data_IF_304855695831
#
_entry.id   IF_304855695831
#
_cell.length_a   1.000
_cell.length_b   1.000
_cell.length_c   1.000
_cell.angle_alpha   90.00
_cell.angle_beta   90.00
_cell.angle_gamma   90.00
#
_symmetry.space_group_name_H-M   'P 1'
#
loop_
_entity.id
_entity.type
_entity.pdbx_description
1 polymer ?
#
# COMPACT_ATOMS: atom_id res chain seq x y z
N UNK A 1 9.65 18.59 34.78
CA UNK A 1 7.95 18.17 35.08
C UNK A 1 7.04 19.21 33.63
N UNK A 2 7.14 18.10 32.70
CA UNK A 2 6.36 18.55 31.36
C UNK A 2 5.27 18.17 31.90
N UNK A 3 4.26 19.19 32.29
CA UNK A 3 3.13 19.04 31.99
C UNK A 3 2.43 18.50 30.70
N UNK A 4 1.71 17.34 30.51
CA UNK A 4 1.27 17.02 29.53
C UNK A 4 -0.41 17.49 29.72
N UNK A 5 -0.27 18.46 28.07
CA UNK A 5 -1.24 18.75 28.01
C UNK A 5 -2.89 17.80 27.96
N UNK A 6 -3.85 17.81 28.91
CA UNK A 6 -5.19 17.08 28.94
C UNK A 6 -5.27 16.77 27.47
N UNK A 7 -6.03 15.55 27.25
CA UNK A 7 -6.02 14.55 25.97
C UNK A 7 -7.70 15.26 25.76
N UNK A 8 -7.77 15.54 24.62
CA UNK A 8 -9.38 16.59 24.93
C UNK A 8 -10.13 15.38 25.17
N UNK A 9 -11.22 16.23 25.77
CA UNK A 9 -12.49 15.20 26.96
C UNK A 9 -13.35 14.73 25.42
N UNK A 10 -13.59 13.59 25.51
CA UNK A 10 -14.07 12.60 24.78
C UNK A 10 -15.52 13.33 24.60
N UNK A 11 -15.75 14.03 22.98
CA UNK A 11 -17.19 14.62 22.62
C UNK A 11 -18.41 12.99 22.57
N UNK A 12 -18.73 13.05 23.19
CA UNK A 12 -19.80 12.43 23.24
C UNK A 12 -21.04 13.36 22.00
N UNK A 13 -20.37 13.09 20.99
CA UNK A 13 -21.00 13.50 20.00
C UNK A 13 -21.99 12.29 19.49
N UNK A 14 -23.16 12.20 19.45
CA UNK A 14 -23.59 10.64 18.57
C UNK A 14 -23.46 10.66 17.08
N UNK A 15 -22.31 9.22 16.83
CA UNK A 15 -22.20 9.46 15.62
C UNK A 15 -23.14 9.10 14.16
N UNK A 16 -23.66 10.26 13.44
CA UNK A 16 -24.05 9.96 12.31
C UNK A 16 -24.07 8.98 11.58
N UNK A 17 -25.11 8.16 10.97
CA UNK A 17 -24.99 7.09 10.35
C UNK A 17 -23.94 7.11 9.00
N UNK A 18 -23.91 8.42 8.65
CA UNK A 18 -23.55 9.05 7.50
C UNK A 18 -22.33 9.16 8.05
N UNK A 19 -21.32 9.37 9.18
CA UNK A 19 -19.77 9.61 8.63
C UNK A 19 -19.28 8.01 9.13
N UNK A 20 -20.44 6.98 9.11
CA UNK A 20 -19.69 5.49 8.97
C UNK A 20 -19.99 5.05 7.64
N UNK A 21 -21.06 5.23 6.74
CA UNK A 21 -21.21 5.08 5.55
C UNK A 21 -20.69 5.17 4.66
N UNK A 22 -18.84 5.85 4.42
CA UNK A 22 -17.96 5.23 3.61
C UNK A 22 -17.14 4.95 3.83
N UNK A 23 -16.81 3.78 4.98
CA UNK A 23 -16.36 2.89 5.48
C UNK A 23 -17.07 1.52 5.34
N UNK A 24 -18.24 1.57 5.24
CA UNK A 24 -18.83 0.46 4.65
C UNK A 24 -19.53 0.22 3.20
N UNK A 25 -19.02 1.73 2.47
CA UNK A 25 -19.38 1.68 0.94
C UNK A 25 -17.68 1.09 0.20
N UNK A 26 -17.08 1.60 0.89
CA UNK A 26 -15.21 1.88 -0.01
C UNK A 26 -15.13 -0.15 0.01
N UNK A 27 -14.89 -0.99 0.87
CA UNK A 27 -15.13 -2.16 0.39
C UNK A 27 -15.83 -3.18 -0.49
N UNK A 28 -17.55 -2.50 -0.76
CA UNK A 28 -17.93 -2.43 -1.64
C UNK A 28 -17.79 -2.09 -2.63
N UNK A 29 -17.28 -1.00 -2.79
CA UNK A 29 -17.23 -0.21 -4.29
C UNK A 29 -15.76 -1.02 -4.84
N UNK A 30 -14.76 -1.28 -3.78
CA UNK A 30 -13.86 -2.10 -4.14
C UNK A 30 -14.24 -3.15 -4.95
N UNK A 31 -14.95 -4.41 -4.76
CA UNK A 31 -15.43 -5.25 -5.55
C UNK A 31 -16.35 -5.06 -6.72
N UNK A 32 -17.37 -3.91 -6.55
CA UNK A 32 -18.34 -3.69 -7.55
C UNK A 32 -17.27 -3.02 -8.64
N UNK A 33 -16.57 -2.28 -8.30
CA UNK A 33 -15.43 -2.10 -9.54
C UNK A 33 -15.29 -3.03 -10.43
N UNK A 34 -14.81 -4.40 -9.89
CA UNK A 34 -14.51 -5.61 -10.95
C UNK A 34 -15.76 -6.16 -11.78
N UNK A 35 -17.10 -6.00 -10.65
CA UNK A 35 -18.05 -7.15 -10.91
C UNK A 35 -19.10 -6.76 -12.55
N UNK A 36 -19.63 -5.50 -13.06
CA UNK A 36 -20.11 -5.29 -14.43
C UNK A 36 -19.28 -5.68 -15.28
N UNK A 37 -19.99 -6.35 -16.76
CA UNK A 37 -19.56 -6.14 -17.52
C UNK A 37 -18.42 -4.91 -18.09
N UNK A 38 -17.52 -4.96 -18.95
CA UNK A 38 -16.89 -3.16 -19.81
C UNK A 38 -17.84 -2.77 -20.42
N UNK A 39 -17.96 -1.53 -19.46
CA UNK A 39 -18.50 -0.69 -20.20
C UNK A 39 -17.59 0.97 -19.91
N UNK A 40 -18.01 1.46 -21.19
CA UNK A 40 -17.48 2.62 -22.14
C UNK A 40 -16.97 3.73 -20.46
N UNK A 41 -17.79 3.79 -19.83
CA UNK A 41 -17.67 4.75 -18.05
C UNK A 41 -17.41 4.13 -16.75
N UNK A 42 -16.95 2.69 -17.53
CA UNK A 42 -16.65 2.40 -16.08
C UNK A 42 -15.67 2.69 -15.11
N UNK A 43 -14.58 3.08 -15.88
CA UNK A 43 -13.22 3.72 -15.14
C UNK A 43 -13.38 4.90 -14.53
N UNK A 44 -13.96 5.78 -14.98
CA UNK A 44 -14.52 7.17 -14.85
C UNK A 44 -15.41 7.25 -13.62
N UNK A 45 -16.43 6.01 -13.79
CA UNK A 45 -17.36 6.18 -12.67
C UNK A 45 -16.60 5.55 -11.24
N UNK A 46 -15.85 4.20 -11.17
CA UNK A 46 -15.86 4.11 -10.16
C UNK A 46 -14.08 4.63 -9.22
N UNK A 47 -13.37 5.21 -10.42
CA UNK A 47 -12.58 6.19 -10.07
C UNK A 47 -13.34 7.75 -9.58
N UNK A 48 -14.53 8.13 -9.58
CA UNK A 48 -15.02 9.04 -8.92
C UNK A 48 -15.27 8.69 -7.82
N UNK A 49 -16.36 7.61 -7.55
CA UNK A 49 -16.84 7.07 -6.45
C UNK A 49 -15.76 6.43 -5.41
N UNK A 50 -14.93 5.83 -5.78
CA UNK A 50 -13.54 5.38 -4.84
C UNK A 50 -12.80 6.83 -3.76
N UNK A 51 -12.58 7.56 -4.68
CA UNK A 51 -12.07 9.05 -4.97
C UNK A 51 -12.99 9.53 -3.69
N UNK A 52 -14.12 9.52 -3.93
CA UNK A 52 -15.25 10.57 -2.82
C UNK A 52 -15.56 9.84 -1.54
N UNK A 53 -15.42 8.10 -2.22
CA UNK A 53 -15.85 7.05 -0.33
C UNK A 53 -14.14 7.08 0.21
N UNK A 54 -12.95 7.10 -0.52
CA UNK A 54 -11.94 7.15 0.25
C UNK A 54 -11.73 8.70 0.99
N UNK A 55 -12.33 9.95 0.20
CA UNK A 55 -11.77 11.04 1.17
C UNK A 55 -13.14 11.32 2.46
N UNK A 56 -14.02 10.40 2.02
CA UNK A 56 -15.00 10.19 3.11
C UNK A 56 -14.64 9.49 4.29
N UNK A 57 -14.00 8.36 4.07
CA UNK A 57 -12.93 7.78 5.06
C UNK A 57 -12.29 8.79 6.09
N UNK A 58 -11.52 9.14 5.19
CA UNK A 58 -10.40 10.20 6.29
C UNK A 58 -11.09 10.99 6.76
N UNK A 59 -12.23 11.57 6.06
CA UNK A 59 -12.55 13.39 6.49
C UNK A 59 -13.80 12.98 7.79
N UNK A 60 -13.86 11.81 7.63
CA UNK A 60 -15.02 11.28 8.58
C UNK A 60 -14.28 11.16 9.74
N UNK A 61 -15.32 12.10 11.10
CA UNK A 61 -15.11 12.05 12.57
C UNK A 61 -15.06 10.89 13.16
N UNK A 62 -15.70 9.75 12.58
CA UNK A 62 -15.65 8.11 12.59
C UNK A 62 -14.36 7.20 12.67
N UNK A 63 -13.69 6.46 12.57
CA UNK A 63 -13.62 6.56 14.37
C UNK A 63 -13.04 7.72 15.13
N UNK A 64 -13.57 8.02 16.49
CA UNK A 64 -12.95 9.56 17.30
C UNK A 64 -11.59 9.26 17.09
N UNK A 65 -10.78 10.65 17.22
CA UNK A 65 -9.38 10.32 17.16
C UNK A 65 -8.58 10.45 18.81
N UNK A 66 -9.63 9.75 19.10
CA UNK A 66 -9.15 9.99 21.08
C UNK A 66 -9.13 7.95 21.39
N UNK A 67 -8.08 7.52 22.21
CA UNK A 67 -7.65 6.59 22.98
C UNK A 67 -7.25 5.18 22.41
N UNK A 68 -7.95 4.31 22.27
CA UNK A 68 -7.70 2.95 21.65
C UNK A 68 -8.25 3.09 20.16
N UNK A 69 -9.38 4.12 19.61
CA UNK A 69 -9.77 4.43 18.37
C UNK A 69 -8.77 4.65 17.20
N UNK A 70 -7.97 5.25 17.78
CA UNK A 70 -7.34 6.49 16.94
C UNK A 70 -6.32 5.24 16.12
N UNK A 71 -5.69 3.84 16.91
CA UNK A 71 -5.25 2.88 15.41
C UNK A 71 -5.97 2.27 14.84
N UNK A 72 -7.55 2.76 15.07
CA UNK A 72 -7.88 1.82 14.21
C UNK A 72 -8.72 2.75 12.32
N UNK A 73 -9.00 4.19 13.18
CA UNK A 73 -9.22 5.32 12.43
C UNK A 73 -7.61 5.49 11.54
N UNK A 74 -6.67 5.66 11.76
CA UNK A 74 -4.96 5.50 11.52
C UNK A 74 -5.62 4.09 9.84
N UNK A 75 -5.76 2.92 10.74
CA UNK A 75 -6.00 1.76 9.57
C UNK A 75 -7.24 1.78 8.51
N UNK A 76 -8.21 2.49 8.65
CA UNK A 76 -9.12 2.93 8.19
C UNK A 76 -9.01 4.08 7.18
N UNK A 77 -7.84 4.98 7.63
CA UNK A 77 -7.62 5.93 6.52
C UNK A 77 -6.65 5.50 5.43
N UNK A 78 -5.94 4.80 6.33
CA UNK A 78 -4.77 3.90 4.88
C UNK A 78 -5.34 2.20 4.02
N UNK A 79 -6.61 2.38 4.29
CA UNK A 79 -7.48 1.79 2.78
C UNK A 79 -6.84 1.56 1.64
N UNK A 80 -6.17 2.73 1.40
CA UNK A 80 -5.76 3.58 -0.05
C UNK A 80 -5.04 2.17 -0.73
N UNK A 81 -3.56 1.27 0.39
CA UNK A 81 -3.52 0.39 -0.17
C UNK A 81 -4.26 -0.93 -1.00
N UNK A 82 -5.63 -0.96 -0.75
CA UNK A 82 -6.54 -1.62 -1.45
C UNK A 82 -7.04 -0.30 -3.12
N UNK A 83 -7.34 0.29 -2.57
CA UNK A 83 -8.17 2.03 -3.48
C UNK A 83 -6.84 2.01 -4.48
N UNK A 84 -5.42 1.97 -4.28
CA UNK A 84 -4.33 2.52 -5.45
C UNK A 84 -4.62 0.90 -6.45
N UNK A 85 -4.09 -0.06 -6.33
CA UNK A 85 -4.37 -1.27 -7.09
C UNK A 85 -5.38 -1.09 -7.70
N UNK A 86 -6.78 -0.79 -7.03
CA UNK A 86 -8.11 -1.27 -7.92
C UNK A 86 -8.35 -0.10 -8.52
N UNK A 87 -8.04 1.20 -8.49
CA UNK A 87 -7.98 2.72 -9.42
C UNK A 87 -7.45 2.37 -10.72
N UNK A 88 -6.07 1.82 -10.31
CA UNK A 88 -4.85 1.30 -11.59
C UNK A 88 -5.78 0.35 -12.52
N UNK A 89 -6.12 -0.61 -12.04
CA UNK A 89 -6.22 -1.93 -12.53
C UNK A 89 -7.74 -1.66 -13.52
N UNK A 90 -8.65 -0.81 -13.14
CA UNK A 90 -9.91 -0.41 -13.52
C UNK A 90 -9.49 0.56 -14.79
N UNK A 91 -8.79 1.41 -14.65
CA UNK A 91 -8.28 2.79 -15.08
C UNK A 91 -7.40 2.49 -16.64
N UNK A 92 -6.12 1.52 -16.40
CA UNK A 92 -5.13 1.17 -17.02
C UNK A 92 -5.85 -0.24 -17.90
N UNK A 93 -6.24 -1.00 -16.97
CA UNK A 93 -6.82 -1.87 -17.71
C UNK A 93 -8.08 -2.29 -18.06
N UNK A 94 -8.32 -3.90 -18.29
CA UNK A 94 -9.54 -4.55 -18.51
C UNK A 94 -9.63 -5.53 -17.95
N UNK A 95 -10.12 -5.93 -16.52
CA UNK A 95 -9.57 -7.05 -15.62
C UNK A 95 -9.93 -7.66 -15.73
N UNK A 96 -10.87 -8.05 -16.77
CA UNK A 96 -11.49 -9.83 -17.06
C UNK A 96 -10.69 -9.99 -18.83
N UNK A 97 -10.22 -9.27 -18.91
CA UNK A 97 -9.07 -9.59 -20.13
C UNK A 97 -7.69 -9.88 -19.80
N UNK A 98 -7.01 -8.97 -18.66
CA UNK A 98 -5.97 -8.82 -18.56
C UNK A 98 -5.56 -9.38 -17.21
N UNK A 99 -6.40 -10.00 -16.39
CA UNK A 99 -5.72 -10.28 -15.09
C UNK A 99 -6.35 -11.81 -15.09
N UNK A 100 -5.52 -12.98 -15.03
CA UNK A 100 -6.27 -13.81 -14.81
C UNK A 100 -5.15 -15.21 -13.54
N UNK A 101 -5.48 -15.77 -13.18
CA UNK A 101 -5.70 -16.78 -12.60
C UNK A 101 -4.08 -17.95 -13.40
N UNK A 102 -2.83 -17.97 -12.44
CA UNK A 102 -2.02 -18.80 -13.06
C UNK A 102 -1.65 -20.17 -12.51
N UNK A 103 -2.62 -20.97 -12.62
CA UNK A 103 -2.35 -22.96 -11.75
C UNK A 103 -1.10 -22.84 -12.04
N UNK A 104 -0.09 -23.88 -11.48
CA UNK A 104 1.06 -24.53 -11.17
C UNK A 104 1.01 -25.44 -12.33
N UNK A 105 0.34 -26.07 -13.06
CA UNK A 105 0.03 -27.36 -13.94
C UNK A 105 -0.02 -27.56 -15.19
N UNK A 106 -1.12 -26.45 -15.97
CA UNK A 106 -1.93 -26.40 -16.96
C UNK A 106 -0.76 -26.05 -18.14
N UNK A 107 -0.21 -26.78 -19.26
CA UNK A 107 0.91 -26.79 -19.83
C UNK A 107 0.11 -26.79 -21.06
N UNK A 108 -1.62 -26.95 -21.42
CA UNK A 108 -2.62 -26.86 -22.06
C UNK A 108 -3.07 -25.39 -22.72
N UNK A 109 -2.89 -24.57 -23.39
CA UNK A 109 -3.29 -23.77 -24.31
C UNK A 109 -4.28 -23.50 -24.51
N UNK A 110 -5.60 -24.29 -24.56
CA UNK A 110 -6.56 -24.57 -25.35
C UNK A 110 -7.62 -24.28 -23.69
N UNK A 111 -6.99 -24.64 -22.41
CA UNK A 111 -7.36 -24.62 -20.96
C UNK A 111 -6.96 -22.97 -20.70
N UNK A 112 -5.60 -22.78 -21.00
CA UNK A 112 -5.52 -21.31 -20.62
C UNK A 112 -6.57 -20.72 -21.87
N UNK A 113 -7.26 -20.58 -23.10
CA UNK A 113 -7.85 -20.45 -23.88
C UNK A 113 -9.33 -20.40 -23.14
N UNK A 114 -9.64 -21.46 -22.77
CA UNK A 114 -11.07 -21.31 -22.02
C UNK A 114 -11.20 -20.94 -20.50
N UNK A 115 -10.00 -20.72 -20.22
CA UNK A 115 -10.66 -19.64 -19.12
C UNK A 115 -9.66 -18.32 -18.96
N UNK A 116 -9.48 -18.29 -20.39
CA UNK A 116 -9.55 -16.53 -21.19
C UNK A 116 -10.82 -16.12 -21.47
N UNK A 117 -11.61 -17.49 -21.81
CA UNK A 117 -12.43 -17.20 -22.51
C UNK A 117 -14.08 -16.87 -20.92
N UNK A 118 -13.88 -15.87 -20.72
CA UNK A 118 -15.10 -15.47 -19.96
C UNK A 118 -15.78 -15.94 -18.43
N UNK A 119 -15.48 -15.66 -17.35
CA UNK A 119 -16.14 -16.09 -16.36
C UNK A 119 -17.86 -15.44 -16.60
N UNK A 120 -18.54 -15.97 -16.57
CA UNK A 120 -20.09 -15.64 -17.12
C UNK A 120 -20.31 -14.37 -16.51
N UNK A 121 -21.25 -13.37 -16.93
CA UNK A 121 -21.07 -12.26 -16.47
C UNK A 121 -22.33 -12.19 -15.66
N UNK A 122 -22.35 -11.33 -14.77
CA UNK A 122 -23.74 -11.90 -13.22
C UNK A 122 -23.31 -12.87 -12.88
N UNK A 123 -22.30 -13.33 -12.73
CA UNK A 123 -22.20 -14.61 -11.87
C UNK A 123 -21.65 -14.76 -10.59
N UNK A 124 -21.59 -15.10 -9.52
CA UNK A 124 -20.89 -15.13 -8.24
C UNK A 124 -19.50 -15.94 -8.54
N UNK A 125 -19.03 -16.20 -9.76
CA UNK A 125 -17.70 -16.88 -10.16
C UNK A 125 -17.50 -14.85 -10.35
N UNK A 126 -17.97 -14.62 -10.97
CA UNK A 126 -17.39 -13.48 -11.49
C UNK A 126 -17.15 -12.15 -10.15
N UNK A 127 -18.25 -12.07 -9.22
CA UNK A 127 -17.93 -11.40 -7.97
C UNK A 127 -16.36 -11.78 -7.09
N UNK A 128 -16.68 -13.18 -7.05
CA UNK A 128 -15.77 -13.88 -6.50
C UNK A 128 -14.18 -13.84 -7.21
N UNK A 129 -14.05 -13.41 -7.94
CA UNK A 129 -13.00 -13.17 -9.06
C UNK A 129 -12.65 -12.06 -8.88
N UNK A 130 -13.95 -10.91 -8.59
CA UNK A 130 -13.60 -9.41 -8.15
C UNK A 130 -13.04 -9.77 -6.53
N UNK A 131 -13.65 -9.97 -5.60
CA UNK A 131 -12.95 -10.36 -4.11
C UNK A 131 -11.48 -10.81 -4.30
N UNK A 132 -11.26 -11.88 -5.33
CA UNK A 132 -9.91 -12.39 -4.97
C UNK A 132 -9.02 -11.09 -5.66
N UNK A 133 -9.68 -10.31 -6.41
CA UNK A 133 -8.24 -9.38 -7.07
C UNK A 133 -7.96 -8.30 -6.16
N UNK A 134 -9.22 -7.87 -5.50
CA UNK A 134 -9.18 -6.99 -4.37
C UNK A 134 -8.11 -7.02 -3.02
N UNK A 135 -8.35 -8.75 -2.63
CA UNK A 135 -7.53 -9.30 -2.09
C UNK A 135 -6.54 -9.88 -1.94
N UNK A 136 -5.66 -9.60 -2.87
CA UNK A 136 -4.44 -9.93 -3.63
C UNK A 136 -3.86 -9.12 -4.58
N UNK A 137 -3.66 -7.94 -3.47
CA UNK A 137 -2.88 -6.24 -4.39
C UNK A 137 -1.62 -6.81 -4.82
N UNK A 138 -1.28 -7.77 -4.59
CA UNK A 138 0.40 -7.96 -5.20
C UNK A 138 0.08 -9.01 -6.55
N UNK A 139 -1.06 -9.41 -6.47
CA UNK A 139 -1.22 -10.10 -7.93
C UNK A 139 -0.55 -11.71 -7.74
N UNK A 140 -0.35 -11.99 -6.56
CA UNK A 140 0.25 -13.45 -6.30
C UNK A 140 -0.63 -15.13 -6.77
N UNK A 141 -0.66 -15.42 -7.68
CA UNK A 141 -1.27 -16.40 -8.43
C UNK A 141 -1.81 -15.81 -9.41
N UNK A 142 -1.67 -14.70 -10.02
CA UNK A 142 -2.30 -14.00 -10.83
C UNK A 142 -1.08 -13.92 -12.16
N UNK A 143 -1.36 -13.50 -13.16
CA UNK A 143 -0.63 -13.35 -14.46
C UNK A 143 0.60 -11.90 -14.30
N UNK A 144 0.22 -11.39 -13.41
CA UNK A 144 0.72 -10.21 -12.76
C UNK A 144 1.54 -10.38 -11.63
N UNK A 145 1.38 -11.25 -10.55
CA UNK A 145 2.26 -11.39 -9.29
C UNK A 145 3.43 -12.40 -10.08
N UNK A 146 4.66 -12.45 -9.44
CA UNK A 146 5.65 -13.32 -9.67
C UNK A 146 5.17 -14.52 -8.44
N UNK A 147 5.77 -15.80 -8.83
CA UNK A 147 5.85 -16.94 -8.12
C UNK A 147 6.59 -16.48 -6.66
N UNK A 148 5.74 -17.09 -5.44
CA UNK A 148 6.33 -16.74 -4.37
C UNK A 148 7.18 -18.10 -4.07
N UNK A 149 7.94 -17.45 -3.01
CA UNK A 149 8.50 -18.16 -2.21
C UNK A 149 8.28 -17.46 -0.67
N UNK A 150 7.84 -18.49 0.18
CA UNK A 150 7.49 -18.55 1.34
C UNK A 150 7.80 -17.50 2.78
N UNK A 151 6.90 -17.03 3.80
CA UNK A 151 6.69 -17.54 5.05
C UNK A 151 6.11 -16.25 5.56
N UNK A 152 5.21 -16.98 6.43
CA UNK A 152 4.51 -16.23 7.82
C UNK A 152 3.53 -14.80 7.75
N UNK A 153 2.06 -14.67 7.31
CA UNK A 153 1.46 -14.23 8.94
C UNK A 153 0.02 -14.64 8.09
N UNK A 154 -0.29 -15.81 8.51
CA UNK A 154 -2.03 -15.66 8.56
C UNK A 154 -2.85 -15.32 9.63
N UNK A 155 -4.32 -14.87 9.45
CA UNK A 155 -5.19 -15.19 10.57
C UNK A 155 -6.18 -14.53 9.69
N UNK A 156 -6.59 -13.82 8.83
CA UNK A 156 -7.50 -13.24 9.35
C UNK A 156 -8.23 -13.55 7.67
N UNK A 157 -7.67 -13.66 6.54
CA UNK A 157 -8.80 -14.17 5.42
C UNK A 157 -8.61 -15.98 5.63
N UNK A 158 -7.73 -16.77 6.47
CA UNK A 158 -7.75 -18.35 6.44
C UNK A 158 -9.25 -18.58 6.70
N UNK A 159 -9.73 -18.04 7.62
CA UNK A 159 -11.43 -18.23 8.24
C UNK A 159 -12.33 -18.37 7.34
N UNK A 160 -11.96 -17.78 6.16
CA UNK A 160 -12.75 -17.17 5.23
C UNK A 160 -13.05 -17.83 3.86
N UNK A 161 -11.74 -18.58 3.55
CA UNK A 161 -11.62 -19.43 2.45
C UNK A 161 -11.58 -18.77 1.30
N UNK A 162 -10.82 -17.54 0.98
CA UNK A 162 -10.50 -16.73 0.28
C UNK A 162 -9.13 -17.32 -0.91
N UNK A 163 -8.83 -17.07 -0.59
CA UNK A 163 -7.23 -17.34 -0.64
C UNK A 163 -6.59 -18.69 0.11
N UNK A 164 -5.57 -19.34 -0.61
CA UNK A 164 -4.71 -20.29 0.05
C UNK A 164 -3.75 -20.07 1.18
N UNK A 165 -3.45 -20.73 2.04
CA UNK A 165 -1.90 -19.88 2.94
C UNK A 165 -0.81 -19.58 1.76
N UNK A 166 -0.65 -20.08 0.76
CA UNK A 166 0.39 -20.22 -0.24
C UNK A 166 0.62 -18.77 -0.92
N UNK A 167 -0.82 -17.85 -0.91
CA UNK A 167 -1.47 -17.40 -1.81
C UNK A 167 -0.47 -16.09 -0.59
N UNK A 168 -0.71 -15.22 0.44
CA UNK A 168 -0.53 -14.54 1.18
C UNK A 168 0.76 -14.10 1.00
N UNK A 169 1.35 -12.69 0.59
CA UNK A 169 2.76 -12.53 0.32
C UNK A 169 3.16 -12.24 1.82
N UNK A 170 4.27 -12.47 2.17
CA UNK A 170 5.21 -11.78 2.87
C UNK A 170 5.60 -10.38 3.08
N UNK A 171 4.80 -9.50 3.94
CA UNK A 171 4.75 -8.08 3.49
C UNK A 171 6.07 -7.29 3.71
N UNK A 172 6.63 -8.06 3.37
CA UNK A 172 8.07 -7.83 3.45
C UNK A 172 9.05 -8.62 2.71
N UNK A 173 9.95 -8.12 1.98
CA UNK A 173 11.36 -9.08 1.29
C UNK A 173 12.33 -9.76 2.07
N UNK A 174 13.22 -10.04 1.38
CA UNK A 174 14.48 -10.38 2.41
C UNK A 174 15.22 -9.27 2.44
N UNK A 175 15.58 -9.39 4.25
CA UNK A 175 16.65 -8.42 4.61
C UNK A 175 17.66 -8.62 4.33
N UNK A 176 18.32 -9.74 3.32
CA UNK A 176 19.36 -9.51 2.77
C UNK A 176 19.94 -8.51 1.67
N UNK A 177 18.48 -8.01 0.75
CA UNK A 177 18.69 -7.38 -0.59
C UNK A 177 18.61 -5.92 0.16
N UNK A 178 18.51 -5.81 1.59
CA UNK A 178 18.32 -3.99 1.91
C UNK A 178 20.28 -3.58 1.86
N UNK A 179 20.90 -3.94 1.29
CA UNK A 179 21.75 -3.44 0.41
C UNK A 179 22.19 -1.90 -0.03
N UNK A 180 20.80 -2.00 -0.79
CA UNK A 180 20.76 -0.59 -1.64
C UNK A 180 19.24 0.09 -0.90
N UNK A 181 19.13 0.86 -1.13
CA UNK A 181 18.21 2.21 -0.76
C UNK A 181 16.86 1.53 -1.87
N UNK A 182 17.59 1.40 -3.28
CA UNK A 182 16.76 0.74 -4.53
C UNK A 182 15.85 -0.43 -4.08
N UNK A 183 17.46 -1.43 -3.27
CA UNK A 183 17.05 -2.85 -2.73
C UNK A 183 15.74 -2.77 -2.30
N UNK A 184 16.05 -2.00 -0.64
CA UNK A 184 14.92 -1.38 0.29
C UNK A 184 13.62 -1.45 -0.30
N UNK A 185 13.71 -0.25 -1.21
CA UNK A 185 12.39 0.42 -2.03
C UNK A 185 11.52 -1.10 -2.74
N UNK A 186 12.67 -1.21 -3.16
CA UNK A 186 12.02 -2.04 -4.48
C UNK A 186 12.26 -4.00 -4.63
N UNK A 187 12.82 -4.03 -2.96
CA UNK A 187 12.46 -5.84 -2.98
C UNK A 187 12.24 -5.65 -1.50
N UNK A 188 12.53 -5.01 -0.49
CA UNK A 188 11.62 -5.33 0.74
C UNK A 188 10.54 -4.50 0.97
N UNK A 189 10.88 -3.82 1.28
CA UNK A 189 9.19 -2.98 1.78
C UNK A 189 8.25 -2.48 0.98
N UNK A 190 6.82 -2.74 1.93
CA UNK A 190 5.61 -2.39 1.19
C UNK A 190 5.82 -2.82 -0.36
N UNK A 191 5.67 -4.04 -0.47
CA UNK A 191 5.67 -4.65 -2.32
C UNK A 191 4.39 -4.96 -2.99
N UNK A 192 3.22 -4.52 -2.30
CA UNK A 192 2.11 -4.38 -2.54
C UNK A 192 1.45 -2.88 -3.45
N UNK A 193 2.22 -1.89 -2.96
CA UNK A 193 2.03 -0.87 -3.78
C UNK A 193 2.98 -0.40 -5.32
N UNK A 194 4.01 -1.68 -5.57
CA UNK A 194 4.95 -1.45 -6.47
C UNK A 194 4.38 -1.39 -7.70
N UNK A 195 3.28 -2.20 -7.81
CA UNK A 195 3.20 -2.71 -9.18
C UNK A 195 1.70 -1.14 -9.69
N UNK A 196 1.06 -0.90 -8.39
CA UNK A 196 0.18 0.07 -9.12
C UNK A 196 1.50 1.23 -9.26
N UNK A 197 1.81 1.99 -8.59
CA UNK A 197 2.79 3.00 -9.02
C UNK A 197 3.70 3.24 -10.23
N UNK A 198 4.26 1.51 -10.67
CA UNK A 198 4.96 1.24 -11.91
C UNK A 198 3.53 1.67 -12.79
N UNK A 199 2.56 1.39 -12.85
CA UNK A 199 1.53 1.48 -13.91
C UNK A 199 1.59 2.91 -14.04
N UNK A 200 1.33 3.61 -12.83
CA UNK A 200 0.82 5.34 -13.15
C UNK A 200 2.49 5.71 -13.75
N UNK A 201 3.36 5.19 -13.52
CA UNK A 201 4.78 5.85 -14.38
C UNK A 201 5.16 5.28 -15.24
N UNK A 202 4.69 4.41 -15.98
CA UNK A 202 4.69 3.78 -17.56
C UNK A 202 3.65 4.99 -18.35
N UNK A 203 2.55 5.54 -17.19
CA UNK A 203 1.51 6.25 -18.44
C UNK A 203 2.39 7.35 -18.41
N UNK A 204 2.44 8.09 -17.57
CA UNK A 204 3.71 9.13 -17.32
C UNK A 204 4.82 8.57 -18.42
N UNK A 205 5.47 8.28 -18.70
CA UNK A 205 6.75 7.99 -19.51
C UNK A 205 6.06 7.85 -21.08
N UNK A 206 4.95 7.64 -21.19
CA UNK A 206 4.34 7.12 -22.47
C UNK A 206 3.75 8.45 -22.63
N UNK A 207 2.92 8.89 -21.94
CA UNK A 207 2.28 10.47 -22.15
C UNK A 207 3.26 11.42 -22.67
N UNK A 208 4.30 12.03 -21.89
CA UNK A 208 5.32 12.58 -21.97
C UNK A 208 6.78 12.15 -23.35
N UNK A 209 6.03 10.88 -23.69
CA UNK A 209 6.89 10.57 -24.83
C UNK A 209 8.23 9.77 -25.00
N UNK A 210 9.18 9.92 -23.62
CA UNK A 210 10.34 9.44 -22.67
C UNK A 210 10.61 8.29 -23.34
N UNK A 211 12.02 8.18 -23.28
CA UNK A 211 12.72 7.04 -23.91
C UNK A 211 12.74 5.76 -23.01
N UNK A 212 11.96 4.58 -22.85
CA UNK A 212 11.81 4.03 -21.97
C UNK A 212 13.31 3.56 -21.26
N UNK A 213 14.44 3.19 -21.37
CA UNK A 213 15.31 2.88 -20.89
C UNK A 213 16.49 4.60 -20.95
N UNK A 214 15.91 5.38 -20.23
CA UNK A 214 16.36 6.73 -20.07
C UNK A 214 16.36 7.17 -18.77
N UNK A 215 17.46 7.59 -18.44
CA UNK A 215 18.00 8.58 -17.05
C UNK A 215 16.30 9.18 -16.10
N UNK A 216 15.71 10.25 -17.38
CA UNK A 216 14.84 10.34 -17.31
C UNK A 216 13.63 9.68 -16.77
N UNK A 217 13.25 8.62 -17.69
CA UNK A 217 12.16 7.65 -17.56
C UNK A 217 12.51 7.11 -15.88
N UNK A 218 13.53 6.74 -15.96
CA UNK A 218 14.01 6.23 -13.97
C UNK A 218 13.57 7.26 -13.27
N UNK A 219 13.76 8.45 -13.38
CA UNK A 219 13.68 9.61 -12.50
C UNK A 219 11.96 9.51 -12.14
N UNK A 220 11.30 9.17 -13.81
CA UNK A 220 10.18 9.46 -13.23
C UNK A 220 9.45 8.54 -12.84
N UNK A 221 9.72 7.28 -12.60
CA UNK A 221 9.30 5.91 -11.54
C UNK A 221 9.27 6.21 -10.74
N UNK A 222 10.69 6.58 -10.21
CA UNK A 222 11.15 7.13 -8.29
C UNK A 222 10.09 8.25 -7.99
N UNK A 223 10.44 9.54 -8.73
CA UNK A 223 9.55 10.40 -8.39
C UNK A 223 8.10 9.89 -8.27
N UNK A 224 7.36 9.63 -8.50
CA UNK A 224 6.19 9.08 -8.89
C UNK A 224 5.81 7.91 -8.05
N UNK A 225 6.79 6.54 -7.67
CA UNK A 225 6.66 5.87 -6.54
C UNK A 225 6.45 6.94 -5.04
N UNK A 226 7.47 7.32 -5.09
CA UNK A 226 7.62 8.57 -3.49
C UNK A 226 6.68 9.80 -3.34
N UNK A 227 6.42 10.27 -4.37
CA UNK A 227 5.06 11.35 -4.48
C UNK A 227 3.84 10.84 -4.29
N UNK A 228 3.50 9.59 -4.92
CA UNK A 228 2.24 8.72 -4.64
C UNK A 228 2.65 8.63 -3.12
N UNK A 229 3.73 7.79 -2.75
CA UNK A 229 3.83 7.57 -0.92
C UNK A 229 3.86 8.92 -0.22
N UNK A 230 4.32 9.87 -0.22
CA UNK A 230 3.90 10.96 -0.02
C UNK A 230 2.29 11.58 0.44
N UNK A 231 1.47 11.41 -0.75
CA UNK A 231 0.11 11.63 -0.90
C UNK A 231 -0.40 10.64 0.25
N UNK A 232 -0.75 9.76 0.04
CA UNK A 232 -1.23 9.08 1.18
C UNK A 232 -0.79 8.71 2.34
N UNK A 233 0.50 8.86 2.34
CA UNK A 233 1.05 8.99 4.08
C UNK A 233 0.19 10.39 4.80
N UNK A 234 0.40 11.23 4.21
CA UNK A 234 -0.04 12.91 4.07
C UNK A 234 -2.01 12.69 4.66
N UNK A 235 -2.27 11.75 3.92
CA UNK A 235 -3.65 11.89 3.76
C UNK A 235 -3.85 10.39 4.64
N UNK A 236 -3.43 9.63 5.07
CA UNK A 236 -3.74 8.45 6.56
C UNK A 236 -3.53 9.48 7.93
N UNK A 237 -1.82 9.80 7.73
CA UNK A 237 -1.81 10.14 9.07
C UNK A 237 -2.08 11.83 9.63
N UNK A 238 -2.79 12.45 8.35
CA UNK A 238 -3.54 13.80 8.61
C UNK A 238 -5.43 13.24 9.27
N UNK A 239 -5.82 12.18 8.86
CA UNK A 239 -6.55 11.23 9.84
C UNK A 239 -6.46 11.48 11.27
N UNK A 240 -5.10 11.60 11.71
CA UNK A 240 -5.14 11.20 13.33
C UNK A 240 -4.22 12.05 14.08
N UNK A 241 -3.67 12.85 13.17
CA UNK A 241 -3.02 14.61 13.29
C UNK A 241 -3.86 15.48 14.12
N UNK A 242 -4.87 15.67 13.41
CA UNK A 242 -5.73 16.73 14.36
C UNK A 242 -5.58 17.06 15.86
N UNK A 243 -5.52 18.00 16.48
CA UNK A 243 -5.07 18.11 17.72
C UNK A 243 -3.75 18.16 18.23
N UNK A 244 -3.08 17.07 17.83
CA UNK A 244 -1.88 16.54 17.77
C UNK A 244 -0.62 17.01 16.99
N UNK A 245 -0.79 17.15 15.60
CA UNK A 245 0.84 17.51 14.67
C UNK A 245 -0.13 18.72 13.96
N UNK A 246 0.74 19.44 13.39
CA UNK A 246 -0.02 20.56 12.64
C UNK A 246 0.10 20.08 11.18
N UNK A 247 -1.12 20.00 10.41
CA UNK A 247 -0.94 19.84 8.84
C UNK A 247 0.34 19.89 8.02
N UNK A 248 0.69 21.23 8.29
CA UNK A 248 1.79 22.05 7.03
C UNK A 248 3.19 21.50 7.80
N UNK A 249 3.39 20.76 8.92
CA UNK A 249 4.74 20.08 9.59
C UNK A 249 4.44 18.20 8.98
N UNK A 250 2.96 18.01 8.70
CA UNK A 250 3.01 17.02 8.54
C UNK A 250 3.13 16.61 7.10
N UNK A 251 2.81 17.69 6.30
CA UNK A 251 3.23 17.70 4.73
C UNK A 251 4.59 17.65 4.52
N UNK A 252 5.41 18.91 5.29
CA UNK A 252 6.61 19.39 5.07
C UNK A 252 7.34 17.75 5.35
N UNK A 253 6.97 17.19 6.28
CA UNK A 253 7.88 15.74 7.25
C UNK A 253 7.78 14.80 5.95
N UNK A 254 6.64 14.48 5.65
CA UNK A 254 6.28 13.49 4.79
C UNK A 254 7.22 13.78 3.73
N UNK A 255 7.11 14.89 2.57
CA UNK A 255 7.48 15.46 1.56
C UNK A 255 9.04 15.08 1.80
N UNK A 256 9.48 15.52 2.71
CA UNK A 256 11.20 15.79 3.39
C UNK A 256 11.34 14.55 3.06
N UNK A 257 10.69 13.13 3.87
CA UNK A 257 11.35 11.86 3.65
C UNK A 257 11.10 10.93 2.98
N UNK A 258 10.36 10.71 1.61
CA UNK A 258 9.98 10.44 0.97
C UNK A 258 10.66 10.92 -0.22
N UNK A 259 10.50 12.26 -0.67
CA UNK A 259 11.55 12.94 -2.05
C UNK A 259 12.76 12.72 -1.98
N UNK A 260 13.29 12.68 -0.21
CA UNK A 260 15.10 12.52 -0.75
C UNK A 260 15.56 10.90 -0.96
N UNK A 261 14.44 10.12 -0.69
CA UNK A 261 14.72 8.65 -1.50
C UNK A 261 15.42 8.45 -2.71
N UNK A 262 14.85 9.96 -3.64
CA UNK A 262 14.78 9.46 -4.72
C UNK A 262 16.43 9.84 -5.15
N UNK A 263 17.33 10.96 -4.21
CA UNK A 263 18.47 11.79 -4.31
C UNK A 263 19.12 9.96 -3.81
N UNK A 264 18.68 9.47 -2.88
CA UNK A 264 19.84 8.27 -2.53
C UNK A 264 19.97 7.16 -3.53
N UNK A 265 18.62 6.95 -4.31
CA UNK A 265 18.54 6.37 -5.46
C UNK A 265 18.91 6.43 -6.53
N UNK A 266 19.33 7.76 -6.75
CA UNK A 266 19.79 8.39 -8.13
C UNK A 266 21.35 8.33 -7.85
N UNK A 267 22.01 8.76 -6.41
CA UNK A 267 23.56 7.95 -6.05
C UNK A 267 24.07 6.90 -6.77
N UNK A 268 22.94 5.79 -6.00
CA UNK A 268 23.48 4.75 -6.03
C UNK A 268 23.39 4.16 -7.24
N UNK A 269 22.25 4.85 -8.19
CA UNK A 269 22.05 4.25 -9.86
C UNK A 269 23.88 4.64 -10.70
N UNK A 270 23.96 5.55 -10.38
CA UNK A 270 25.20 6.44 -10.89
C UNK A 270 26.48 6.08 -10.71
N UNK A 271 27.04 4.97 -9.45
CA UNK A 271 28.00 4.62 -8.73
C UNK A 271 27.57 2.62 -9.03
N UNK A 272 26.76 1.91 -9.23
CA UNK A 272 26.67 0.93 -8.91
C UNK A 272 27.33 -0.23 -9.62
N UNK A 273 27.77 0.08 -11.15
CA UNK A 273 28.47 -0.40 -12.50
C UNK A 273 29.90 -0.36 -11.94
N UNK A 274 30.03 0.72 -11.52
CA UNK A 274 31.26 1.26 -11.05
C UNK A 274 32.11 0.28 -9.98
N UNK A 275 31.53 0.48 -8.97
CA UNK A 275 31.81 -0.15 -7.73
C UNK A 275 31.85 -1.52 -7.70
N UNK A 276 30.76 -1.92 -8.47
CA UNK A 276 30.45 -3.62 -8.73
C UNK A 276 31.39 -4.76 -9.16
N UNK A 277 31.92 -3.81 -9.99
CA UNK A 277 33.20 -4.38 -10.96
C UNK A 277 34.83 -4.28 -10.32
N UNK A 278 35.18 -3.76 -9.32
CA UNK A 278 36.06 -3.62 -8.53
C UNK A 278 36.20 -4.19 -7.00
N UNK A 279 34.90 -4.20 -6.66
CA UNK A 279 34.86 -4.64 -4.60
C UNK A 279 34.36 -6.45 -4.74
N UNK A 280 34.88 -7.22 -3.75
CA UNK A 280 34.39 -8.62 -3.82
C UNK A 280 32.83 -8.80 -3.97
N UNK A 281 31.61 -9.40 -4.51
CA UNK A 281 30.73 -8.87 -3.85
C UNK A 281 29.85 -8.85 -2.15
N UNK A 282 30.85 -9.89 -1.52
CA UNK A 282 30.75 -9.51 0.03
C UNK A 282 30.95 -8.68 0.62
N UNK A 283 32.07 -7.89 0.09
CA UNK A 283 32.58 -6.22 0.80
C UNK A 283 31.29 -5.52 0.40
N UNK A 284 31.11 -5.61 -1.00
CA UNK A 284 30.42 -4.36 -1.83
C UNK A 284 28.87 -4.21 -0.82
N UNK A 285 28.35 -5.85 -0.27
CA UNK A 285 27.15 -6.17 0.42
C UNK A 285 27.46 -5.29 1.52
N UNK A 286 28.23 -6.05 2.34
CA UNK A 286 28.62 -5.37 3.78
C UNK A 286 28.23 -3.64 3.67
N UNK A 287 29.51 -3.40 3.02
CA UNK A 287 29.17 -1.61 2.71
C UNK A 287 27.87 -0.95 2.36
N UNK A 288 27.05 -1.78 1.63
CA UNK A 288 26.10 -1.22 1.60
C UNK A 288 25.21 -1.29 2.28
N UNK A 289 24.98 -2.35 2.86
CA UNK A 289 23.80 -2.38 4.68
C UNK A 289 24.38 -1.28 5.55
N UNK A 290 25.66 -1.22 5.68
CA UNK A 290 26.36 0.48 6.47
C UNK A 290 25.89 1.14 6.19
N UNK A 291 26.10 1.26 4.18
CA UNK A 291 25.38 2.79 3.61
C UNK A 291 24.20 2.97 3.83
N UNK A 292 23.15 1.79 3.70
CA UNK A 292 21.62 2.06 3.98
C UNK A 292 21.39 1.85 5.27
N UNK A 293 21.91 2.04 6.38
CA UNK A 293 22.13 1.98 7.88
C UNK A 293 22.18 3.68 8.02
N UNK A 294 23.30 4.04 7.75
CA UNK A 294 23.65 5.42 7.91
C UNK A 294 22.43 6.29 6.98
N UNK A 295 21.76 6.19 5.88
CA UNK A 295 21.12 6.85 5.14
C UNK A 295 19.29 6.93 5.81
N UNK A 296 19.33 5.63 6.55
CA UNK A 296 17.81 6.12 7.11
C UNK A 296 17.93 6.09 8.35
N UNK A 297 18.87 6.07 8.78
CA UNK A 297 18.99 6.71 10.27
C UNK A 297 18.88 8.79 10.15
N UNK A 298 19.64 8.79 9.23
CA UNK A 298 20.01 10.43 8.74
C UNK A 298 18.20 10.51 8.11
N UNK A 299 17.94 10.51 7.24
CA UNK A 299 16.60 10.33 6.35
C UNK A 299 15.58 9.92 7.29
N UNK A 300 15.46 9.14 8.01
CA UNK A 300 14.03 8.57 8.60
C UNK A 300 13.75 9.79 9.55
N UNK A 301 13.86 10.72 10.09
CA UNK A 301 13.99 11.71 11.16
C UNK A 301 12.90 12.70 11.04
N UNK A 302 12.50 13.01 9.88
CA UNK A 302 11.29 13.46 9.33
C UNK A 302 9.76 12.57 9.60
N UNK A 303 9.93 11.31 8.85
CA UNK A 303 9.04 10.61 9.55
C UNK A 303 9.02 10.04 10.67
N UNK A 304 9.93 9.66 11.96
CA UNK A 304 9.65 9.32 12.73
C UNK A 304 9.64 10.68 13.80
N UNK A 305 9.49 11.78 13.58
CA UNK A 305 8.93 12.88 13.83
C UNK A 305 7.15 13.15 14.12
N UNK A 306 7.24 13.09 12.41
CA UNK A 306 5.94 12.86 12.62
C UNK A 306 4.87 11.79 13.04
N UNK A 307 5.23 10.54 13.04
CA UNK A 307 4.93 9.37 13.66
C UNK A 307 4.50 9.50 15.30
N UNK A 308 5.80 10.09 15.84
CA UNK A 308 5.96 10.61 17.19
C UNK A 308 5.32 11.95 17.63
N UNK A 309 4.99 13.00 16.49
CA UNK A 309 4.26 13.58 16.67
C UNK A 309 2.67 13.40 16.94
N UNK A 310 1.91 12.65 16.25
CA UNK A 310 0.59 11.97 16.27
C UNK A 310 0.67 11.20 17.33
N UNK A 311 1.42 10.87 17.96
CA UNK A 311 1.74 9.55 19.50
C UNK A 311 1.60 8.33 19.22
N UNK A 312 1.89 8.42 17.83
CA UNK A 312 1.85 6.60 17.52
C UNK A 312 2.37 5.63 18.70
N UNK A 313 3.59 6.21 19.32
CA UNK A 313 4.09 4.97 20.39
C UNK A 313 2.98 4.89 21.93
N UNK A 314 1.91 5.68 21.68
CA UNK A 314 0.71 5.67 23.08
C UNK A 314 -0.25 4.84 22.61
N UNK A 315 -0.55 4.16 20.98
CA UNK A 315 -1.79 3.37 20.61
C UNK A 315 -1.52 2.28 21.04
N UNK A 316 -2.37 1.93 21.46
CA UNK A 316 -3.07 0.71 21.81
C UNK A 316 -4.07 0.01 20.57
N UNK A 317 -4.26 -1.48 20.39
CA UNK A 317 -4.58 -2.50 19.77
C UNK A 317 -6.14 -2.29 20.20
N UNK A 318 -7.56 -2.23 20.27
CA UNK A 318 -8.59 -2.03 20.85
C UNK A 318 -8.66 -3.87 20.79
N UNK A 319 -8.25 -4.41 20.32
CA UNK A 319 -8.20 -6.47 20.82
C UNK A 319 -6.27 -6.76 20.97
N UNK A 320 -5.69 -7.20 22.00
CA UNK A 320 -5.05 -7.53 22.84
C UNK A 320 -4.69 -9.40 22.66
N UNK A 321 -4.63 -9.97 21.94
CA UNK A 321 -4.53 -11.50 21.85
C UNK A 321 -3.97 -11.70 23.43
N UNK A 322 -3.07 -11.27 23.57
CA UNK A 322 -1.90 -11.27 24.66
C UNK A 322 -2.74 -10.86 26.07
N UNK A 323 -3.22 -9.50 26.04
CA UNK A 323 -4.09 -9.01 27.41
C UNK A 323 -4.78 -9.53 27.39
N UNK A 324 -5.65 -10.70 26.53
CA UNK A 324 -6.93 -11.31 26.91
C UNK A 324 -6.25 -12.91 27.70
N UNK A 325 -4.87 -13.42 27.36
CA UNK A 325 -4.09 -14.14 27.98
C UNK A 325 -3.33 -13.65 28.96
N UNK A 326 -3.00 -12.93 29.08
CA UNK A 326 -2.27 -12.20 30.79
C UNK A 326 -3.32 -11.25 31.14
N UNK A 327 -4.97 -11.75 31.36
CA UNK A 327 -5.82 -10.81 32.09
C UNK A 327 -5.44 -9.38 32.10
N UNK A 328 -4.99 -8.73 31.26
CA UNK A 328 -4.87 -6.78 31.35
C UNK A 328 -6.35 -7.09 30.58
N UNK A 329 -7.54 -6.31 31.65
CA UNK A 329 -8.30 -5.60 31.13
C UNK A 329 -8.23 -5.19 29.28
N UNK A 330 -9.20 -5.32 28.58
CA UNK A 330 -9.42 -4.37 27.31
C UNK A 330 -10.41 -3.14 28.01
N UNK A 331 -10.10 -2.01 28.40
CA UNK A 331 -10.74 -0.85 28.23
C UNK A 331 -11.62 -0.47 27.00
#
# INVERSE_FOLDING_TARGET
MTTTPPSPSPSLTPTSPLHILPHILLPLLLVLGYFPPPFRFRAPLFLVLLAICQWGCTASPWPPNEGTTRALRYGLSSSWIFVLPTVERIVMHTPERDFFRVEDDDDDESVKKRKREGVKEWSFAKLWRGVRLVCTPRGVGWNIGGRMQFEVAEAVGVGLGVNGVEEWPPLFGSVFDCYTTVGVWGRFWHQYIRQPCLGFSRYFVELLHVPRRSSLAYLIHLTNAFLTSTFFHVLSVGAVAGGYYPLQSLIADMSIFFMIQTVGAAVEGTRRERVAQVVMPAIYRILGHIWVICWFFVTSFWFVRAYAGVRMQDWRLPYSVLGGLLGVPNE
#
